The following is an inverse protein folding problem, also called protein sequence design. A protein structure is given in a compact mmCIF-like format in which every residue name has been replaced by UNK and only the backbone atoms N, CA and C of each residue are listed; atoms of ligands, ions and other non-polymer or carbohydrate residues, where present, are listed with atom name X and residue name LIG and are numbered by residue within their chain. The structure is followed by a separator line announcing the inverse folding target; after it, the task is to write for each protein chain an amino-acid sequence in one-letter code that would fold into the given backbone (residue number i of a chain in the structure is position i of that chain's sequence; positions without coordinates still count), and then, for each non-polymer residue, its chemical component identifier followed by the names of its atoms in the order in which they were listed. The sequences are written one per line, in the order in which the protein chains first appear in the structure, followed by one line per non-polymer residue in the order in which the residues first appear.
data_IF_502600881530
#
_entry.id   IF_502600881530
#
_cell.length_a   1.000
_cell.length_b   1.000
_cell.length_c   1.000
_cell.angle_alpha   90.00
_cell.angle_beta   90.00
_cell.angle_gamma   90.00
#
_symmetry.space_group_name_H-M   'P 1'
#
loop_
_entity.id
_entity.type
_entity.pdbx_description
1 polymer ?
#
# COMPACT_ATOMS: atom_id res chain seq x y z
N UNK A 1 23.69 -7.49 6.02
CA UNK A 1 22.14 -6.69 7.04
C UNK A 1 21.04 -6.76 6.63
N UNK A 2 20.80 -6.91 5.40
CA UNK A 2 19.46 -6.82 4.86
C UNK A 2 18.84 -7.85 5.04
N UNK A 3 19.52 -9.36 5.96
CA UNK A 3 18.80 -10.52 6.05
C UNK A 3 18.84 -10.49 7.45
N UNK A 4 18.58 -9.48 8.04
CA UNK A 4 18.56 -9.91 9.75
C UNK A 4 17.35 -9.25 9.90
N UNK A 5 16.28 -10.25 10.42
CA UNK A 5 14.70 -9.80 10.68
C UNK A 5 14.74 -9.15 12.19
N UNK A 6 15.52 -9.45 12.90
CA UNK A 6 15.90 -8.40 14.15
C UNK A 6 16.54 -7.49 14.31
N UNK A 7 17.30 -7.31 12.92
CA UNK A 7 18.14 -5.71 13.01
C UNK A 7 17.59 -5.15 13.24
N UNK A 8 17.00 -4.85 14.73
CA UNK A 8 16.37 -3.96 14.91
C UNK A 8 17.50 -2.92 14.27
N UNK A 9 17.74 -2.79 13.42
CA UNK A 9 17.39 -2.06 12.64
C UNK A 9 18.34 -0.73 13.09
N UNK A 10 19.34 -0.96 13.37
CA UNK A 10 20.43 -0.51 13.68
C UNK A 10 21.72 -0.58 12.82
N UNK A 11 21.47 -0.52 11.50
CA UNK A 11 22.37 -0.55 10.49
C UNK A 11 23.60 0.35 10.63
N UNK A 12 24.85 -0.04 11.58
CA UNK A 12 26.06 0.99 11.79
C UNK A 12 26.53 2.07 10.76
N UNK A 13 26.03 1.36 8.92
CA UNK A 13 26.43 2.26 7.80
C UNK A 13 25.55 3.09 7.49
N UNK A 14 24.02 3.42 8.67
CA UNK A 14 23.01 4.64 7.98
C UNK A 14 23.25 5.55 8.53
N UNK A 15 23.21 6.64 7.82
CA UNK A 15 23.38 7.94 8.38
C UNK A 15 22.21 8.31 9.41
N UNK A 16 22.70 8.96 10.31
CA UNK A 16 22.35 9.78 11.13
C UNK A 16 20.75 10.49 11.20
N UNK A 17 20.99 11.37 10.26
CA UNK A 17 20.09 12.32 9.83
C UNK A 17 18.90 11.22 9.62
N UNK A 18 18.90 10.10 8.67
CA UNK A 18 17.89 9.88 7.99
C UNK A 18 16.90 8.58 9.84
N UNK A 19 18.06 8.24 10.20
CA UNK A 19 17.62 7.37 11.55
C UNK A 19 17.01 8.45 12.38
N UNK A 20 16.72 9.82 12.26
CA UNK A 20 16.06 10.85 12.96
C UNK A 20 14.78 10.86 12.54
N UNK A 21 14.90 11.15 11.05
CA UNK A 21 14.00 11.93 10.50
C UNK A 21 12.69 10.87 9.94
N UNK A 22 13.21 9.16 9.94
CA UNK A 22 12.15 8.03 10.07
C UNK A 22 12.30 7.41 10.51
N UNK A 23 11.03 6.76 11.54
CA UNK A 23 10.45 5.84 12.27
C UNK A 23 11.38 4.41 11.64
N UNK A 24 10.87 4.37 10.38
CA UNK A 24 11.56 3.22 9.39
C UNK A 24 12.57 3.73 8.66
N UNK A 25 13.96 3.98 9.11
CA UNK A 25 14.44 4.96 8.32
C UNK A 25 15.13 4.02 7.14
N UNK A 26 14.77 2.68 6.43
CA UNK A 26 15.45 2.57 5.54
C UNK A 26 14.17 2.32 4.70
N UNK A 27 13.59 3.41 3.87
CA UNK A 27 12.12 3.81 3.10
C UNK A 27 12.11 2.42 2.11
N UNK A 28 13.14 1.82 1.72
CA UNK A 28 13.21 0.98 0.46
C UNK A 28 12.67 -0.74 1.25
N UNK A 29 12.75 -0.41 2.76
CA UNK A 29 12.26 -1.58 3.43
C UNK A 29 11.01 -1.38 3.74
N UNK A 30 10.88 0.26 4.35
CA UNK A 30 9.38 0.04 4.92
C UNK A 30 7.79 0.12 3.81
N UNK A 31 8.46 -0.26 2.86
CA UNK A 31 7.52 -0.22 1.49
C UNK A 31 7.11 -1.23 0.51
N UNK A 32 7.64 -2.50 1.29
CA UNK A 32 7.13 -3.83 0.37
C UNK A 32 8.42 -4.82 0.27
N UNK A 33 9.50 -4.52 1.56
CA UNK A 33 10.42 -5.61 1.57
C UNK A 33 10.28 -6.73 2.64
N UNK A 34 9.19 -6.51 3.17
CA UNK A 34 8.23 -7.42 3.85
C UNK A 34 8.41 -8.86 3.25
N UNK A 35 7.93 -9.16 1.96
CA UNK A 35 7.83 -10.52 1.06
C UNK A 35 9.28 -10.82 0.74
N UNK A 36 10.25 -10.01 0.07
CA UNK A 36 11.94 -10.20 -0.36
C UNK A 36 12.72 -10.19 1.05
N UNK A 37 11.96 -9.70 2.57
CA UNK A 37 12.50 -9.92 3.65
C UNK A 37 11.98 -11.58 4.24
N UNK A 38 11.10 -12.00 4.09
CA UNK A 38 10.30 -13.75 4.06
C UNK A 38 11.28 -14.94 3.34
N UNK A 39 11.38 -14.06 1.88
CA UNK A 39 12.45 -14.68 1.24
C UNK A 39 14.00 -14.77 1.86
N UNK A 40 14.30 -14.05 1.90
CA UNK A 40 15.84 -13.54 2.69
C UNK A 40 15.88 -14.31 3.91
N UNK A 41 14.94 -14.30 4.75
CA UNK A 41 15.30 -15.55 6.16
C UNK A 41 15.57 -17.03 5.69
N UNK A 42 14.78 -17.28 4.84
CA UNK A 42 15.09 -18.78 4.04
C UNK A 42 16.21 -19.07 3.15
N UNK A 43 17.03 -18.03 2.87
CA UNK A 43 18.22 -17.90 2.48
C UNK A 43 18.45 -17.82 1.16
N UNK A 44 16.95 -17.88 0.73
CA UNK A 44 17.06 -17.86 -0.89
C UNK A 44 17.37 -16.83 -1.61
N UNK A 45 17.08 -15.23 -1.00
CA UNK A 45 17.16 -14.22 -1.71
C UNK A 45 18.22 -13.80 -1.77
N UNK A 46 19.06 -13.64 -2.53
CA UNK A 46 20.06 -12.94 -2.83
C UNK A 46 20.53 -11.64 -3.26
N UNK A 47 21.73 -10.90 -3.01
CA UNK A 47 21.83 -9.38 -3.31
C UNK A 47 22.82 -9.52 -4.25
N UNK A 48 23.19 -8.54 -5.34
CA UNK A 48 24.19 -8.52 -6.33
C UNK A 48 24.27 -6.83 -6.29
N UNK A 49 25.50 -6.46 -6.01
CA UNK A 49 25.69 -4.65 -6.43
C UNK A 49 26.05 -4.86 -7.68
N UNK A 50 25.42 -4.11 -8.51
CA UNK A 50 25.30 -4.14 -9.74
C UNK A 50 26.60 -2.91 -10.51
N UNK A 51 26.62 -1.82 -9.53
CA UNK A 51 27.80 -0.92 -9.85
C UNK A 51 27.23 0.19 -8.65
N UNK A 52 28.40 0.87 -8.58
CA UNK A 52 29.07 2.42 -7.66
C UNK A 52 29.17 3.10 -9.03
N UNK A 53 28.58 4.42 -8.52
CA UNK A 53 28.43 5.08 -9.54
C UNK A 53 28.50 7.04 -8.80
N UNK A 54 29.81 7.80 -9.19
CA UNK A 54 29.57 8.80 -8.87
C UNK A 54 28.48 9.67 -9.19
N UNK A 55 27.65 10.39 -8.49
CA UNK A 55 26.02 11.51 -8.68
C UNK A 55 26.48 12.47 -8.86
N UNK A 56 27.78 12.96 -7.98
CA UNK A 56 28.54 14.31 -8.09
C UNK A 56 29.38 14.13 -6.87
N UNK A 57 30.29 14.78 -6.67
CA UNK A 57 31.64 14.91 -5.83
C UNK A 57 31.20 14.16 -4.35
N UNK A 58 29.97 14.60 -3.41
CA UNK A 58 29.65 14.42 -2.49
C UNK A 58 29.24 13.04 -2.73
N UNK A 59 28.25 12.56 -3.37
CA UNK A 59 27.02 11.47 -3.34
C UNK A 59 27.42 10.12 -4.63
N UNK A 60 27.45 9.32 -4.16
CA UNK A 60 26.85 8.11 -5.27
C UNK A 60 25.61 7.19 -4.96
N UNK A 61 25.53 6.61 -5.94
CA UNK A 61 24.70 5.57 -6.56
C UNK A 61 24.83 3.93 -6.08
N UNK A 62 24.79 3.60 -5.08
CA UNK A 62 24.93 1.30 -5.28
C UNK A 62 23.50 1.28 -5.76
N UNK A 63 23.99 0.49 -6.95
CA UNK A 63 22.84 -0.05 -8.04
C UNK A 63 22.79 -1.44 -7.53
N UNK A 64 22.06 -2.09 -7.26
CA UNK A 64 21.92 -3.73 -6.90
C UNK A 64 20.70 -4.34 -7.29
N UNK A 65 20.81 -5.35 -7.20
CA UNK A 65 20.02 -6.53 -7.32
C UNK A 65 19.55 -7.30 -6.56
N UNK A 66 18.34 -7.90 -6.87
CA UNK A 66 17.68 -8.98 -5.80
C UNK A 66 17.63 -9.87 -6.57
N UNK A 67 17.59 -10.94 -6.08
CA UNK A 67 17.51 -12.09 -7.21
C UNK A 67 17.35 -13.87 -6.72
N UNK A 68 16.49 -14.72 -7.26
CA UNK A 68 15.98 -15.57 -6.28
C UNK A 68 16.49 -16.68 -7.07
N UNK A 69 17.11 -17.81 -6.59
CA UNK A 69 17.66 -19.16 -7.06
C UNK A 69 19.16 -18.86 -7.16
N UNK A 70 19.78 -20.17 -7.59
CA UNK A 70 21.33 -20.13 -8.46
C UNK A 70 21.18 -19.35 -10.00
N UNK A 71 22.42 -18.89 -9.71
CA UNK A 71 22.60 -17.89 -10.89
C UNK A 71 23.21 -18.83 -12.52
N UNK A 72 23.35 -19.90 -11.93
CA UNK A 72 23.81 -20.89 -13.18
C UNK A 72 22.67 -20.98 -13.74
N UNK A 73 21.37 -21.49 -12.82
CA UNK A 73 19.90 -22.09 -13.25
C UNK A 73 18.81 -21.59 -13.92
N UNK A 74 19.24 -20.23 -14.45
CA UNK A 74 17.63 -18.71 -13.93
C UNK A 74 17.65 -18.40 -13.25
N UNK A 75 18.36 -17.50 -12.48
CA UNK A 75 17.55 -16.35 -11.49
C UNK A 75 16.59 -15.28 -11.87
N UNK A 76 15.47 -15.63 -11.06
CA UNK A 76 14.61 -14.91 -10.82
C UNK A 76 14.83 -13.94 -10.51
N UNK A 77 14.97 -12.35 -10.98
CA UNK A 77 15.33 -11.02 -10.53
C UNK A 77 13.86 -10.50 -10.02
N UNK A 78 13.78 -10.49 -8.89
CA UNK A 78 12.72 -9.70 -7.93
C UNK A 78 12.78 -7.88 -8.07
N UNK A 79 13.92 -7.58 -8.09
CA UNK A 79 13.61 -6.15 -8.40
C UNK A 79 15.39 -5.20 -8.60
N UNK A 80 15.40 -4.58 -8.93
CA UNK A 80 16.62 -3.77 -8.72
C UNK A 80 16.45 -2.48 -7.72
N UNK A 81 17.60 -1.58 -6.94
CA UNK A 81 17.27 -1.20 -6.19
C UNK A 81 18.81 0.25 -5.82
N UNK A 82 17.95 1.69 -5.79
CA UNK A 82 19.12 2.52 -6.00
C UNK A 82 18.97 2.77 -4.43
N UNK A 83 20.26 2.98 -3.88
CA UNK A 83 20.89 3.46 -2.19
C UNK A 83 21.56 4.84 -2.52
N UNK A 84 21.11 5.35 -1.79
CA UNK A 84 22.41 6.68 -1.60
C UNK A 84 24.02 6.29 -0.69
N UNK A 85 25.16 6.77 -1.37
CA UNK A 85 25.96 6.66 -0.33
C UNK A 85 27.39 8.05 -0.42
N UNK A 86 27.22 9.13 0.84
CA UNK A 86 28.20 9.99 1.01
C UNK A 86 28.79 10.03 2.34
N UNK A 87 30.04 10.96 2.26
CA UNK A 87 30.61 10.93 3.46
C UNK A 87 29.73 11.75 4.47
N UNK A 88 30.08 11.12 5.51
CA UNK A 88 29.48 11.48 6.67
C UNK A 88 30.30 13.15 7.46
N UNK A 89 29.84 13.58 8.60
CA UNK A 89 31.07 14.87 8.87
C UNK A 89 32.25 14.09 9.48
N UNK A 90 32.28 12.62 9.69
CA UNK A 90 33.96 12.20 9.96
C UNK A 90 34.43 11.38 9.00
N UNK A 91 34.18 11.84 7.86
CA UNK A 91 34.63 11.17 6.43
C UNK A 91 34.20 9.76 6.11
N UNK A 92 33.31 9.25 6.69
CA UNK A 92 32.92 7.92 6.67
C UNK A 92 32.49 8.06 5.73
N UNK A 93 32.09 6.82 4.75
CA UNK A 93 30.66 6.29 4.01
C UNK A 93 29.49 6.04 4.70
N UNK A 94 28.00 6.78 4.59
CA UNK A 94 27.72 6.11 4.85
C UNK A 94 26.20 5.59 3.99
N UNK A 95 25.37 5.22 4.22
CA UNK A 95 24.39 4.79 3.17
C UNK A 95 23.19 5.85 3.69
N UNK A 96 22.18 6.62 2.38
CA UNK A 96 21.09 7.13 2.63
C UNK A 96 20.02 6.75 1.59
N UNK A 97 19.09 7.57 2.04
CA UNK A 97 17.62 7.49 1.41
C UNK A 97 17.55 8.17 -0.13
N UNK A 98 16.90 7.56 -0.88
CA UNK A 98 16.92 7.79 -1.91
C UNK A 98 16.43 9.46 -2.53
N UNK A 99 15.13 8.98 -2.16
CA UNK A 99 14.06 9.70 -2.03
C UNK A 99 14.22 11.33 -1.87
N UNK A 100 15.69 11.68 -0.65
CA UNK A 100 15.64 13.15 -0.44
C UNK A 100 16.53 13.58 -1.77
N UNK A 101 16.92 12.70 -2.37
CA UNK A 101 18.12 13.16 -3.39
C UNK A 101 17.38 13.58 -4.87
N UNK A 102 16.83 12.31 -5.06
CA UNK A 102 15.91 12.36 -5.97
C UNK A 102 14.81 13.43 -6.17
N UNK A 103 14.36 13.95 -4.50
CA UNK A 103 12.87 15.03 -5.32
C UNK A 103 13.69 16.22 -4.38
N UNK A 104 15.29 16.02 -4.36
CA UNK A 104 15.58 17.73 -3.52
C UNK A 104 15.52 18.79 -4.48
N UNK A 105 14.92 18.83 -5.93
CA UNK A 105 14.44 19.55 -6.71
C UNK A 105 12.87 19.62 -7.08
N UNK A 106 12.41 19.10 -6.52
CA UNK A 106 11.04 18.84 -6.58
C UNK A 106 10.27 20.57 -5.74
N UNK A 107 9.27 20.97 -6.18
CA UNK A 107 8.42 22.08 -5.73
C UNK A 107 7.44 21.60 -4.36
N UNK A 108 7.46 22.27 -3.60
CA UNK A 108 6.62 21.84 -2.35
C UNK A 108 5.61 22.91 -1.81
N UNK A 109 4.53 22.51 -1.33
CA UNK A 109 3.18 23.33 -0.61
C UNK A 109 2.86 22.71 -0.02
N UNK A 110 3.29 23.26 1.28
CA UNK A 110 2.82 22.60 2.95
C UNK A 110 1.22 23.91 3.00
N UNK A 111 0.47 22.82 3.73
CA UNK A 111 -0.90 23.44 3.88
C UNK A 111 -1.58 22.67 5.11
N UNK A 112 -1.45 23.18 6.47
CA UNK A 112 -1.82 22.41 7.56
C UNK A 112 -0.50 21.68 8.07
N UNK A 113 -0.77 20.41 8.49
CA UNK A 113 0.23 19.53 8.61
C UNK A 113 0.34 18.58 7.50
N UNK A 114 0.06 18.77 5.95
CA UNK A 114 0.56 18.11 5.33
C UNK A 114 1.59 18.94 3.87
N UNK A 115 2.26 18.33 4.03
CA UNK A 115 3.70 18.78 2.32
C UNK A 115 3.37 18.43 1.10
N UNK A 116 2.87 19.03 0.64
CA UNK A 116 2.66 18.27 -0.89
C UNK A 116 3.95 18.80 -2.40
N UNK A 117 4.43 17.26 -2.36
CA UNK A 117 5.92 17.71 -3.08
C UNK A 117 5.73 16.96 -4.55
N UNK A 118 6.01 17.99 -5.59
CA UNK A 118 5.64 17.89 -7.28
C UNK A 118 6.75 17.73 -7.89
N UNK A 119 6.64 16.99 -9.07
CA UNK A 119 7.95 16.74 -9.56
C UNK A 119 7.46 17.30 -10.77
N UNK A 120 6.27 17.68 -11.64
CA UNK A 120 6.14 18.14 -12.63
C UNK A 120 4.80 18.88 -12.22
N UNK A 121 3.80 18.40 -11.73
CA UNK A 121 2.43 18.35 -11.94
C UNK A 121 1.93 19.67 -10.79
N UNK A 122 1.05 20.38 -11.31
CA UNK A 122 0.72 21.84 -10.70
C UNK A 122 -0.38 21.60 -9.77
N UNK A 123 0.08 22.25 -8.57
CA UNK A 123 -1.02 22.22 -7.41
C UNK A 123 -2.41 22.65 -7.81
N UNK A 124 -3.36 21.34 -7.03
CA UNK A 124 -4.72 21.83 -7.45
C UNK A 124 -5.37 21.89 -6.23
N UNK A 125 -5.64 23.39 -5.74
CA UNK A 125 -6.26 23.85 -4.51
C UNK A 125 -7.76 23.06 -4.08
N UNK A 126 -8.49 22.41 -4.91
CA UNK A 126 -9.96 21.32 -4.59
C UNK A 126 -9.15 20.41 -4.10
N UNK A 127 -8.26 19.64 -4.72
CA UNK A 127 -7.50 18.73 -4.03
C UNK A 127 -6.98 18.36 -2.83
N UNK A 128 -6.26 19.55 -2.37
CA UNK A 128 -5.55 19.51 -1.28
C UNK A 128 -6.47 20.36 -0.24
N UNK A 129 -7.44 20.90 -0.32
CA UNK A 129 -8.28 21.04 0.80
C UNK A 129 -9.62 19.61 1.05
N UNK A 130 -9.64 18.57 -0.10
CA UNK A 130 -10.39 17.22 -0.03
C UNK A 130 -9.28 16.55 1.38
N UNK A 131 -8.11 16.55 0.87
CA UNK A 131 -6.71 16.04 1.65
C UNK A 131 -6.96 16.22 2.98
N UNK A 132 -7.11 17.63 3.30
CA UNK A 132 -6.98 18.11 4.74
C UNK A 132 -8.24 17.95 5.59
N UNK A 133 -9.76 17.62 4.63
CA UNK A 133 -10.73 17.32 4.87
C UNK A 133 -10.63 16.09 5.44
N UNK A 134 -10.55 14.70 4.71
CA UNK A 134 -10.10 13.72 5.00
C UNK A 134 -9.43 13.31 5.94
N UNK A 135 -8.30 14.07 6.15
CA UNK A 135 -7.49 13.71 7.54
C UNK A 135 -8.56 14.06 8.80
N UNK A 136 -8.96 15.28 8.93
CA UNK A 136 -10.24 15.24 9.72
C UNK A 136 -11.35 14.37 10.03
N UNK A 137 -11.62 13.69 8.74
CA UNK A 137 -12.72 12.50 8.61
C UNK A 137 -12.03 11.57 9.25
N UNK A 138 -10.35 11.01 9.16
CA UNK A 138 -9.70 10.07 10.36
C UNK A 138 -9.69 10.10 11.42
N UNK A 139 -9.60 11.55 12.10
CA UNK A 139 -9.90 11.59 13.08
C UNK A 139 -11.13 11.79 13.79
N UNK A 140 -12.02 12.34 13.18
CA UNK A 140 -13.35 12.39 13.72
C UNK A 140 -13.78 10.93 13.91
N UNK A 141 -13.82 9.90 13.16
CA UNK A 141 -14.50 9.00 12.81
C UNK A 141 -14.09 7.17 12.74
N UNK A 142 -12.45 7.87 13.72
CA UNK A 142 -11.29 6.66 13.44
C UNK A 142 -10.62 6.75 14.71
N UNK A 143 -10.78 8.01 15.30
CA UNK A 143 -9.68 8.52 16.55
C UNK A 143 -8.18 8.72 16.28
N UNK A 144 -8.17 8.77 14.44
CA UNK A 144 -6.51 8.74 14.08
C UNK A 144 -6.19 10.06 14.37
N UNK A 145 -5.08 10.53 15.03
CA UNK A 145 -4.47 11.68 15.22
C UNK A 145 -3.34 11.49 14.09
N UNK A 146 -3.29 12.00 12.81
CA UNK A 146 -1.81 11.70 11.83
C UNK A 146 -0.87 13.41 12.52
N UNK A 147 0.53 12.69 12.62
CA UNK A 147 1.41 13.81 12.73
C UNK A 147 1.03 14.96 11.31
N UNK A 148 2.59 15.14 11.11
CA UNK A 148 3.10 15.93 10.02
C UNK A 148 2.89 14.59 8.53
N UNK A 149 2.53 14.77 7.70
CA UNK A 149 2.23 14.39 6.44
C UNK A 149 2.96 14.82 5.30
N UNK A 150 3.79 13.62 4.59
CA UNK A 150 4.37 14.02 3.34
C UNK A 150 3.73 13.32 2.06
N UNK A 151 3.64 13.99 0.81
CA UNK A 151 2.44 13.31 -0.31
C UNK A 151 3.43 14.18 -1.24
N UNK A 152 3.89 13.07 -1.54
CA UNK A 152 4.81 13.32 -3.25
C UNK A 152 4.09 12.61 -4.50
N UNK A 153 4.10 13.78 -5.03
CA UNK A 153 2.99 13.75 -6.80
C UNK A 153 4.05 13.44 -7.80
N UNK A 154 4.26 12.28 -8.51
CA UNK A 154 5.05 11.84 -9.41
C UNK A 154 4.35 11.77 -10.61
N UNK A 155 5.41 11.85 -11.82
CA UNK A 155 4.13 12.30 -13.38
C UNK A 155 3.60 11.00 -13.36
N UNK A 156 4.10 9.84 -12.91
CA UNK A 156 3.37 8.38 -13.11
C UNK A 156 3.84 7.39 -11.78
N UNK A 157 3.54 6.02 -11.97
CA UNK A 157 3.78 5.01 -11.63
C UNK A 157 5.03 4.61 -11.15
N UNK A 158 5.85 4.25 -12.55
CA UNK A 158 6.88 4.05 -12.51
C UNK A 158 8.74 5.13 -11.70
N UNK A 159 7.74 6.50 -11.88
CA UNK A 159 8.55 7.94 -11.16
C UNK A 159 8.13 7.40 -10.16
N UNK A 160 7.21 7.05 -9.21
CA UNK A 160 6.64 6.68 -7.87
C UNK A 160 7.77 6.03 -7.47
N UNK A 161 7.93 4.60 -8.24
CA UNK A 161 8.95 3.97 -7.60
C UNK A 161 10.58 3.92 -7.72
N UNK A 162 11.01 4.83 -8.88
CA UNK A 162 12.29 5.57 -8.75
C UNK A 162 12.50 6.45 -7.47
N UNK A 163 11.41 7.14 -7.00
CA UNK A 163 11.65 7.95 -6.03
C UNK A 163 11.69 7.13 -4.33
N UNK A 164 11.12 5.77 -4.66
CA UNK A 164 11.58 5.08 -3.49
C UNK A 164 12.64 4.46 -3.85
N UNK A 165 13.16 4.53 -4.96
CA UNK A 165 14.64 4.18 -4.86
C UNK A 165 14.68 2.48 -5.75
N UNK A 166 13.21 2.16 -6.18
CA UNK A 166 13.52 0.97 -7.02
C UNK A 166 13.86 1.22 -8.92
N UNK A 167 14.39 0.56 -8.99
CA UNK A 167 15.01 0.54 -10.35
C UNK A 167 14.32 -0.30 -11.50
N UNK A 168 13.60 -1.43 -10.41
CA UNK A 168 12.42 -2.21 -11.60
C UNK A 168 12.18 -3.05 -10.27
N UNK A 169 10.98 -3.53 -10.13
CA UNK A 169 10.56 -4.50 -9.17
C UNK A 169 9.17 -5.40 -9.73
N UNK A 170 9.68 -6.40 -9.95
CA UNK A 170 8.97 -7.45 -11.03
C UNK A 170 7.10 -7.73 -9.95
N UNK A 171 6.77 -7.52 -8.94
CA UNK A 171 5.98 -7.70 -8.66
C UNK A 171 5.16 -6.49 -9.25
N UNK A 172 5.38 -5.28 -9.25
CA UNK A 172 4.66 -4.16 -9.40
C UNK A 172 4.85 -3.78 -10.95
N UNK A 173 5.72 -3.94 -11.84
CA UNK A 173 5.65 -3.91 -13.20
C UNK A 173 5.21 -4.77 -14.03
N UNK A 174 5.02 -6.22 -13.70
CA UNK A 174 4.41 -6.94 -14.34
C UNK A 174 2.76 -6.99 -14.07
N UNK A 175 2.37 -6.15 -13.41
CA UNK A 175 1.27 -5.85 -13.42
C UNK A 175 0.37 -4.80 -13.92
N UNK A 176 1.47 -3.54 -14.00
CA UNK A 176 1.48 -2.20 -13.80
C UNK A 176 2.42 -1.69 -15.32
N UNK A 177 1.93 -1.94 -16.55
CA UNK A 177 2.53 -1.50 -17.72
C UNK A 177 1.61 0.01 -18.23
N UNK A 178 0.70 0.47 -17.44
CA UNK A 178 -0.03 1.57 -18.05
C UNK A 178 0.36 2.85 -16.25
N UNK A 179 0.58 3.93 -17.10
CA UNK A 179 1.11 5.67 -16.06
C UNK A 179 0.18 5.77 -15.00
N UNK A 180 -1.22 5.12 -15.12
CA UNK A 180 -1.92 5.38 -14.24
C UNK A 180 -2.78 4.91 -12.95
N UNK A 181 -1.33 3.87 -12.48
CA UNK A 181 -1.99 2.84 -11.61
C UNK A 181 -1.51 2.97 -10.53
N UNK A 182 -2.04 3.19 -9.53
CA UNK A 182 -1.19 3.13 -8.04
C UNK A 182 -0.30 4.18 -7.38
N UNK A 183 -0.52 4.10 -6.09
CA UNK A 183 0.16 4.50 -5.48
C UNK A 183 0.57 3.72 -4.13
N UNK A 184 1.53 4.39 -3.32
CA UNK A 184 1.91 3.24 -1.75
C UNK A 184 1.58 4.41 -0.33
N UNK A 185 1.26 3.98 0.63
CA UNK A 185 1.64 4.67 1.65
C UNK A 185 2.37 3.89 2.60
N UNK A 186 3.59 4.75 2.95
CA UNK A 186 4.44 4.24 4.04
C UNK A 186 4.02 4.40 5.29
N UNK A 187 3.30 3.76 6.35
CA UNK A 187 2.10 4.01 7.13
C UNK A 187 2.98 4.26 8.42
N UNK A 188 4.31 3.78 8.72
CA UNK A 188 5.40 4.17 9.74
C UNK A 188 5.86 5.82 9.53
N UNK A 189 5.88 5.73 8.58
CA UNK A 189 7.01 7.24 7.96
C UNK A 189 5.97 8.46 7.46
N UNK A 190 4.61 7.79 7.62
CA UNK A 190 3.74 9.08 7.10
C UNK A 190 3.74 10.12 5.75
N UNK A 191 4.11 8.95 4.88
CA UNK A 191 4.49 9.38 3.44
C UNK A 191 3.59 8.65 2.44
N UNK A 192 2.77 9.22 2.06
CA UNK A 192 2.13 9.17 0.49
C UNK A 192 2.79 9.06 -0.89
N UNK A 193 2.96 7.98 -1.55
CA UNK A 193 3.87 8.19 -2.86
C UNK A 193 2.31 8.47 -3.82
N UNK A 194 2.20 9.41 -4.58
CA UNK A 194 0.70 9.61 -5.61
C UNK A 194 1.65 9.92 -6.79
N UNK A 195 0.57 9.96 -7.63
CA UNK A 195 0.97 10.60 -8.89
C UNK A 195 0.41 11.57 -9.68
N UNK A 196 0.56 12.15 -10.89
CA UNK A 196 -0.39 13.21 -11.30
C UNK A 196 -1.88 12.82 -11.62
N UNK A 197 -1.96 11.59 -11.85
CA UNK A 197 -3.64 11.14 -11.88
C UNK A 197 -4.43 11.06 -10.44
N UNK A 198 -3.53 10.68 -9.26
CA UNK A 198 -4.80 10.58 -8.11
C UNK A 198 -4.27 12.26 -7.57
N UNK A 199 -3.26 12.88 -7.98
CA UNK A 199 -2.67 13.98 -7.24
C UNK A 199 -2.41 14.26 -5.98
N UNK A 200 -2.75 15.08 -5.09
CA UNK A 200 -3.17 15.67 -3.92
C UNK A 200 -4.08 14.66 -2.95
N UNK A 201 -4.99 14.36 -3.52
CA UNK A 201 -6.22 13.34 -2.47
C UNK A 201 -6.03 12.46 -3.23
N UNK A 202 -5.45 11.31 -2.55
CA UNK A 202 -5.65 9.63 -2.82
C UNK A 202 -5.89 9.13 -1.94
N UNK A 203 -7.50 8.97 -1.76
CA UNK A 203 -8.36 8.78 -0.71
C UNK A 203 -7.85 7.14 -0.38
N UNK A 204 -7.37 6.16 -1.10
CA UNK A 204 -7.68 4.79 -1.32
C UNK A 204 -5.71 5.22 -0.29
N UNK A 205 -5.37 5.43 -0.56
CA UNK A 205 -3.58 5.67 0.26
C UNK A 205 -3.93 6.43 1.36
N UNK A 206 -5.08 7.13 1.64
CA UNK A 206 -5.41 8.20 3.04
C UNK A 206 -5.69 7.55 3.91
N UNK A 207 -6.99 6.10 3.47
CA UNK A 207 -7.66 5.54 4.20
C UNK A 207 -6.61 4.59 4.99
N UNK A 208 -5.33 3.83 4.49
CA UNK A 208 -4.50 3.10 5.11
C UNK A 208 -4.31 3.74 6.13
N UNK A 209 -3.90 4.69 6.59
CA UNK A 209 -3.55 5.10 8.21
C UNK A 209 -4.74 4.94 9.16
N UNK A 210 -5.71 4.13 9.06
CA UNK A 210 -6.41 3.56 9.82
C UNK A 210 -5.18 2.27 10.53
N UNK A 211 -4.18 1.45 9.76
CA UNK A 211 -3.26 0.66 10.80
C UNK A 211 -2.42 1.26 11.66
N UNK A 212 -2.51 2.08 11.34
CA UNK A 212 -1.62 3.13 12.79
C UNK A 212 -1.96 2.88 13.81
N UNK A 213 -4.07 3.01 13.90
CA UNK A 213 -3.99 2.85 15.46
C UNK A 213 -5.10 0.96 15.18
N UNK A 214 -5.23 0.42 14.07
CA UNK A 214 -5.37 -0.73 13.88
C UNK A 214 -4.58 -1.99 13.23
N UNK A 215 -3.47 -2.11 13.83
CA UNK A 215 -2.56 -2.80 13.51
C UNK A 215 -2.86 -4.19 13.55
N UNK A 216 -2.58 -5.20 12.49
CA UNK A 216 -2.65 -6.33 12.35
C UNK A 216 -4.30 -6.74 11.95
N UNK A 217 -5.29 -5.86 12.32
CA UNK A 217 -6.83 -6.22 10.88
C UNK A 217 -6.32 -6.79 9.78
N UNK A 218 -7.75 -7.85 9.77
CA UNK A 218 -7.87 -8.59 8.53
C UNK A 218 -7.85 -8.13 7.58
N UNK A 219 -6.98 -8.41 6.55
CA UNK A 219 -6.75 -7.75 5.36
C UNK A 219 -7.63 -7.06 4.44
N UNK A 220 -9.13 -7.91 4.27
CA UNK A 220 -10.30 -7.70 3.59
C UNK A 220 -10.83 -6.20 4.45
N UNK A 221 -11.16 -6.37 5.48
CA UNK A 221 -11.63 -5.18 6.18
C UNK A 221 -10.81 -3.63 5.81
N UNK A 222 -9.40 -3.93 6.24
CA UNK A 222 -8.48 -2.71 5.55
C UNK A 222 -8.67 -2.18 4.11
N UNK A 223 -8.68 -3.38 3.19
CA UNK A 223 -8.97 -3.14 1.71
C UNK A 223 -10.09 -2.89 1.32
N UNK A 224 -11.35 -3.18 2.45
CA UNK A 224 -12.73 -2.92 2.13
C UNK A 224 -12.82 -1.76 2.32
N UNK A 225 -12.17 -1.20 3.26
CA UNK A 225 -12.55 0.44 3.87
C UNK A 225 -12.03 1.19 3.15
N UNK A 226 -11.13 0.88 2.68
CA UNK A 226 -10.44 2.28 1.38
C UNK A 226 -11.24 2.39 0.79
N UNK A 227 -12.20 1.29 -0.21
CA UNK A 227 -13.25 1.31 -1.12
C UNK A 227 -14.20 1.75 -0.94
N UNK A 228 -14.69 1.33 0.63
CA UNK A 228 -16.16 2.15 1.19
C UNK A 228 -16.03 3.62 1.27
N UNK A 229 -15.00 4.16 1.76
CA UNK A 229 -15.01 5.77 1.60
C UNK A 229 -14.64 6.54 0.40
N UNK A 230 -14.46 5.52 -0.74
CA UNK A 230 -13.85 6.21 -1.69
C UNK A 230 -14.87 7.06 -2.21
N UNK A 231 -14.80 8.35 -3.24
CA UNK A 231 -15.58 9.04 -3.86
C UNK A 231 -16.34 8.24 -4.70
N UNK A 232 -15.06 7.93 -5.87
CA UNK A 232 -15.82 7.34 -7.10
C UNK A 232 -14.39 5.79 -6.59
N UNK A 233 -14.55 5.05 -6.41
CA UNK A 233 -13.90 3.91 -6.19
C UNK A 233 -13.54 2.89 -7.53
N UNK A 234 -12.30 3.27 -7.66
CA UNK A 234 -11.14 2.52 -9.16
C UNK A 234 -10.41 1.56 -8.59
N UNK A 235 -10.65 0.55 -9.42
CA UNK A 235 -9.36 -0.17 -9.07
C UNK A 235 -8.73 -0.26 -10.17
N UNK A 236 -7.28 -0.58 -10.38
CA UNK A 236 -6.56 -0.27 -11.42
C UNK A 236 -6.99 0.80 -12.71
N UNK A 237 -7.65 2.01 -12.52
CA UNK A 237 -8.25 2.72 -13.16
C UNK A 237 -9.55 2.57 -13.54
N UNK A 238 -10.07 1.33 -13.42
CA UNK A 238 -11.36 1.11 -14.07
C UNK A 238 -12.02 0.89 -12.96
N UNK A 239 -13.71 1.01 -12.85
CA UNK A 239 -14.88 1.52 -12.20
C UNK A 239 -15.21 0.05 -11.12
N UNK A 240 -15.33 0.06 -10.54
CA UNK A 240 -15.59 -0.93 -9.21
C UNK A 240 -16.68 -1.38 -9.76
N UNK A 241 -17.60 -0.95 -10.32
CA UNK A 241 -18.84 -2.07 -10.60
C UNK A 241 -18.27 -2.74 -12.12
N UNK A 242 -17.37 -2.44 -12.61
CA UNK A 242 -16.99 -3.42 -14.03
C UNK A 242 -16.27 -4.71 -13.26
N UNK A 243 -15.36 -4.52 -12.35
CA UNK A 243 -14.67 -5.59 -11.37
C UNK A 243 -16.03 -6.26 -10.51
N UNK A 244 -17.02 -5.95 -9.95
CA UNK A 244 -17.52 -6.70 -9.54
C UNK A 244 -18.66 -7.41 -10.71
N UNK A 245 -19.59 -6.86 -11.98
CA UNK A 245 -19.42 -7.94 -12.77
C UNK A 245 -18.90 -8.60 -13.30
N UNK A 246 -17.26 -8.51 -13.46
CA UNK A 246 -16.45 -9.50 -13.38
C UNK A 246 -16.48 -10.41 -12.70
N UNK A 247 -16.34 -10.06 -11.69
CA UNK A 247 -16.71 -11.17 -10.50
C UNK A 247 -17.59 -11.92 -10.28
N UNK A 248 -19.02 -11.48 -10.53
CA UNK A 248 -20.45 -12.04 -10.49
C UNK A 248 -20.24 -13.01 -11.76
N UNK A 249 -19.72 -12.37 -12.89
CA UNK A 249 -19.51 -13.28 -13.76
C UNK A 249 -18.87 -14.78 -13.65
N UNK A 250 -17.82 -14.53 -13.01
CA UNK A 250 -16.62 -15.40 -12.31
C UNK A 250 -17.36 -16.71 -11.41
N UNK A 251 -17.89 -15.92 -10.48
CA UNK A 251 -18.81 -16.92 -9.46
C UNK A 251 -20.19 -17.50 -10.04
N UNK A 252 -20.42 -17.30 -11.08
CA UNK A 252 -21.88 -17.66 -11.46
C UNK A 252 -21.28 -19.09 -12.23
N UNK A 253 -20.04 -18.85 -12.64
CA UNK A 253 -19.34 -19.92 -13.55
C UNK A 253 -18.49 -21.20 -12.71
N UNK A 254 -17.96 -20.35 -11.55
CA UNK A 254 -17.53 -21.53 -10.37
C UNK A 254 -18.51 -21.34 -8.82
N UNK A 255 -19.26 -22.13 -8.97
CA UNK A 255 -20.42 -22.43 -8.11
C UNK A 255 -19.76 -22.88 -6.83
N UNK A 256 -18.75 -23.80 -6.53
CA UNK A 256 -17.96 -24.48 -5.88
C UNK A 256 -17.29 -23.88 -5.25
N UNK A 257 -16.87 -22.33 -5.22
CA UNK A 257 -15.95 -21.65 -4.74
C UNK A 257 -16.59 -21.22 -3.55
N UNK A 258 -15.93 -21.13 -2.24
CA UNK A 258 -16.56 -21.05 -1.19
C UNK A 258 -16.16 -19.92 -0.41
N UNK A 259 -16.48 -18.86 -0.55
CA UNK A 259 -16.48 -17.42 -0.22
C UNK A 259 -15.90 -17.22 1.23
N UNK A 260 -15.90 -17.78 2.45
CA UNK A 260 -15.60 -18.44 3.37
C UNK A 260 -14.48 -18.63 3.36
N UNK A 261 -13.57 -19.54 2.73
CA UNK A 261 -12.02 -19.72 2.30
C UNK A 261 -11.24 -18.68 1.59
N UNK A 262 -11.14 -17.64 1.97
CA UNK A 262 -10.59 -16.46 1.24
C UNK A 262 -9.28 -16.32 0.83
N UNK A 263 -8.24 -17.29 1.47
CA UNK A 263 -6.92 -17.54 0.96
C UNK A 263 -6.65 -18.62 -0.43
N UNK A 264 -7.89 -19.37 -0.24
CA UNK A 264 -7.73 -20.27 -1.42
C UNK A 264 -8.27 -19.90 -2.62
N UNK A 265 -8.47 -18.31 -2.41
CA UNK A 265 -9.54 -17.96 -3.81
C UNK A 265 -7.77 -17.83 -4.93
N UNK A 266 -7.12 -19.09 -5.29
CA UNK A 266 -6.61 -18.56 -6.42
C UNK A 266 -6.94 -18.43 -7.87
N UNK A 267 -6.86 -17.43 -8.25
CA UNK A 267 -7.90 -17.12 -9.48
C UNK A 267 -6.64 -16.13 -10.42
N UNK A 268 -5.29 -16.35 -9.93
CA UNK A 268 -4.18 -16.02 -11.47
C UNK A 268 -4.63 -14.84 -11.77
N UNK A 269 -4.75 -13.88 -11.29
CA UNK A 269 -4.64 -12.14 -11.58
C UNK A 269 -5.62 -10.96 -11.00
N UNK A 270 -6.33 -11.60 -9.77
CA UNK A 270 -7.64 -10.51 -9.27
C UNK A 270 -7.17 -10.46 -7.73
N UNK A 271 -6.18 -9.75 -7.50
CA UNK A 271 -5.74 -8.97 -6.23
C UNK A 271 -6.81 -8.28 -5.70
N UNK A 272 -7.66 -7.84 -7.36
CA UNK A 272 -9.00 -7.41 -7.01
C UNK A 272 -10.03 -7.60 -6.27
N UNK A 273 -10.31 -9.13 -5.67
CA UNK A 273 -11.21 -9.76 -5.62
C UNK A 273 -11.29 -9.13 -3.75
N UNK A 274 -10.26 -9.60 -3.66
CA UNK A 274 -10.20 -9.08 -1.84
C UNK A 274 -10.62 -7.52 -1.50
N UNK A 275 -10.18 -6.67 -2.62
CA UNK A 275 -11.01 -5.04 -2.67
C UNK A 275 -12.38 -5.45 -2.69
N UNK A 276 -12.84 -6.14 -3.26
CA UNK A 276 -14.40 -6.40 -3.51
C UNK A 276 -15.34 -7.02 -2.42
N UNK A 277 -14.85 -8.04 -2.46
CA UNK A 277 -15.40 -9.01 -0.92
C UNK A 277 -15.29 -8.25 -0.09
N UNK A 278 -14.20 -7.56 0.53
CA UNK A 278 -13.75 -6.62 1.69
C UNK A 278 -15.08 -5.57 1.43
N UNK A 279 -15.12 -4.86 0.16
CA UNK A 279 -15.94 -3.49 0.03
C UNK A 279 -17.15 -4.10 0.98
N UNK A 280 -17.46 -5.51 0.17
CA UNK A 280 -18.74 -5.83 0.48
C UNK A 280 -18.86 -6.67 1.91
N UNK A 281 -18.02 -6.93 2.63
CA UNK A 281 -18.03 -7.21 4.37
C UNK A 281 -18.04 -5.56 5.23
N UNK A 282 -17.50 -4.74 4.81
CA UNK A 282 -17.05 -4.00 5.09
C UNK A 282 -18.63 -3.09 5.45
N UNK A 283 -19.31 -3.15 4.41
CA UNK A 283 -20.99 -2.15 3.36
C UNK A 283 -21.97 -2.84 4.37
N UNK A 284 -21.46 -4.34 4.74
CA UNK A 284 -23.11 -5.41 5.32
C UNK A 284 -22.74 -5.10 6.71
N UNK A 285 -21.57 -5.09 7.32
CA UNK A 285 -21.10 -4.85 8.81
C UNK A 285 -21.71 -3.14 9.13
N UNK A 286 -21.20 -2.48 8.25
CA UNK A 286 -21.39 -0.81 8.47
C UNK A 286 -23.41 -0.43 8.03
N UNK A 287 -23.61 -1.06 7.14
CA UNK A 287 -25.55 -1.12 6.97
C UNK A 287 -25.92 -1.76 7.96
N UNK A 288 -25.60 -3.11 8.47
CA UNK A 288 -26.43 -3.54 9.90
C UNK A 288 -26.49 -3.31 10.91
N UNK A 289 -24.99 -2.95 11.37
CA UNK A 289 -24.37 -2.90 12.68
C UNK A 289 -23.99 -1.43 12.93
N UNK A 290 -23.73 -0.70 12.06
CA UNK A 290 -23.35 0.62 12.45
C UNK A 290 -21.59 0.73 12.35
N UNK A 291 -21.68 2.05 12.53
CA UNK A 291 -19.94 2.58 12.32
C UNK A 291 -19.09 1.88 14.06
N UNK A 292 -19.97 1.68 14.68
CA UNK A 292 -19.10 0.96 16.29
C UNK A 292 -18.37 -0.21 15.98
N UNK A 293 -19.67 -0.85 15.31
CA UNK A 293 -19.16 -2.46 14.92
C UNK A 293 -18.27 -2.32 14.08
N UNK A 294 -17.76 -1.68 13.04
CA UNK A 294 -17.02 -1.61 12.33
C UNK A 294 -15.81 -0.97 13.17
N UNK A 295 -15.67 -0.27 13.89
CA UNK A 295 -14.30 0.03 14.97
C UNK A 295 -14.21 -0.99 15.69
N UNK A 296 -15.30 -1.74 16.11
CA UNK A 296 -14.64 -3.45 16.29
C UNK A 296 -14.27 -4.20 15.92
N UNK A 297 -14.84 -4.53 15.30
CA UNK A 297 -13.93 -5.54 13.79
C UNK A 297 -12.32 -5.02 13.35
N UNK A 298 -12.31 -3.94 13.32
CA UNK A 298 -10.75 -3.42 13.27
C UNK A 298 -9.91 -3.64 14.31
N UNK A 299 -10.37 -3.47 15.36
CA UNK A 299 -9.77 -4.02 16.64
C UNK A 299 -9.62 -5.23 16.64
N UNK A 300 -10.30 -6.12 16.42
CA UNK A 300 -10.64 -7.06 17.01
C UNK A 300 -10.50 -8.94 16.01
N UNK A 301 -10.23 -8.55 14.67
CA UNK A 301 -10.36 -9.17 13.64
C UNK A 301 -8.78 -9.30 12.79
N UNK A 302 -8.40 -10.44 12.72
CA UNK A 302 -6.87 -10.64 12.14
C UNK A 302 -6.74 -11.58 11.91
N UNK A 303 -7.72 -12.98 11.86
CA UNK A 303 -7.56 -14.13 10.99
C UNK A 303 -9.16 -14.11 10.39
N UNK A 304 -9.05 -15.34 9.39
CA UNK A 304 -10.67 -15.47 8.91
C UNK A 304 -11.41 -16.07 9.28
N UNK A 305 -10.98 -17.05 10.50
CA UNK A 305 -11.73 -17.42 11.96
C UNK A 305 -12.13 -16.45 12.71
N UNK A 306 -11.73 -15.64 13.05
CA UNK A 306 -12.37 -14.03 13.44
C UNK A 306 -13.01 -13.57 12.60
N UNK A 307 -13.07 -13.56 11.50
CA UNK A 307 -13.48 -12.62 10.41
C UNK A 307 -15.11 -13.35 10.42
N UNK A 308 -15.40 -15.10 10.39
CA UNK A 308 -16.26 -15.28 10.16
C UNK A 308 -17.52 -15.55 11.41
N UNK A 309 -16.26 -15.73 12.72
CA UNK A 309 -17.08 -15.43 13.48
C UNK A 309 -17.84 -14.59 13.99
N UNK A 310 -17.07 -13.34 14.01
CA UNK A 310 -18.06 -11.69 13.93
C UNK A 310 -19.12 -11.38 13.06
N UNK A 311 -18.73 -11.75 11.75
CA UNK A 311 -20.11 -11.98 11.15
C UNK A 311 -21.42 -12.68 10.91
N UNK A 312 -21.29 -13.72 11.54
CA UNK A 312 -21.85 -14.89 12.21
C UNK A 312 -22.44 -14.21 13.14
N UNK A 313 -21.88 -13.53 14.65
CA UNK A 313 -22.22 -13.44 15.98
C UNK A 313 -23.03 -11.95 15.38
N UNK A 314 -22.58 -10.81 14.80
CA UNK A 314 -23.24 -9.53 14.37
C UNK A 314 -24.04 -9.41 13.39
N UNK A 315 -24.12 -9.99 12.34
CA UNK A 315 -24.93 -10.10 11.16
C UNK A 315 -26.28 -10.85 11.39
N UNK A 316 -26.48 -11.74 12.22
CA UNK A 316 -27.22 -12.54 12.32
C UNK A 316 -27.52 -13.58 11.21
N UNK A 317 -26.26 -13.86 10.63
CA UNK A 317 -26.39 -15.14 9.46
C UNK A 317 -25.62 -16.15 10.55
N UNK A 318 -26.28 -17.60 9.99
CA UNK A 318 -25.25 -19.26 10.16
C UNK A 318 -24.09 -18.99 9.38
N UNK A 319 -23.24 -19.16 9.54
CA UNK A 319 -21.98 -19.51 8.82
C UNK A 319 -22.24 -20.08 7.68
N UNK A 320 -22.90 -20.98 7.54
CA UNK A 320 -23.31 -21.54 6.59
C UNK A 320 -24.03 -20.55 5.40
N UNK A 321 -24.92 -19.84 5.68
CA UNK A 321 -25.20 -18.61 4.75
C UNK A 321 -24.12 -17.57 4.07
N UNK A 322 -22.96 -17.29 5.03
CA UNK A 322 -22.48 -15.95 4.46
C UNK A 322 -22.02 -16.30 3.34
N UNK A 323 -21.47 -17.59 2.43
CA UNK A 323 -21.18 -17.42 1.08
C UNK A 323 -22.19 -17.24 0.19
N UNK A 324 -23.85 -17.89 0.35
CA UNK A 324 -24.76 -17.23 -0.15
C UNK A 324 -24.37 -15.37 -0.01
N UNK A 325 -24.76 -15.00 1.10
CA UNK A 325 -25.00 -13.60 1.28
C UNK A 325 -24.27 -12.79 0.83
N UNK A 326 -22.93 -13.04 0.46
CA UNK A 326 -21.83 -12.60 -0.24
C UNK A 326 -22.01 -12.08 -1.58
N UNK A 327 -21.67 -13.19 -2.25
CA UNK A 327 -22.68 -14.31 -3.80
C UNK A 327 -23.70 -12.96 -4.45
N UNK A 328 -24.70 -12.45 -3.35
CA UNK A 328 -25.74 -11.89 -3.43
C UNK A 328 -25.47 -10.39 -3.31
N UNK A 329 -24.29 -9.90 -2.76
CA UNK A 329 -24.39 -8.39 -2.32
C UNK A 329 -23.36 -8.19 -4.15
N UNK A 330 -22.72 -9.11 -4.29
CA UNK A 330 -21.50 -8.69 -5.71
C UNK A 330 -22.46 -9.03 -6.98
N UNK A 331 -23.32 -9.88 -6.64
CA UNK A 331 -24.38 -9.46 -7.63
C UNK A 331 -25.22 -8.56 -7.27
N UNK A 332 -25.78 -7.61 -6.71
CA UNK A 332 -26.41 -6.56 -6.36
C UNK A 332 -25.48 -5.18 -6.95
N UNK A 333 -24.09 -5.39 -6.80
CA UNK A 333 -23.36 -4.67 -7.30
C UNK A 333 -22.95 -4.40 -8.10
N UNK A 334 -22.80 -5.70 -8.81
CA UNK A 334 -22.80 -5.84 -10.45
C UNK A 334 -24.13 -5.51 -11.25
N UNK A 335 -24.84 -5.58 -10.65
CA UNK A 335 -26.03 -4.74 -11.75
C UNK A 335 -26.50 -3.42 -11.28
N UNK A 336 -26.26 -2.70 -10.10
CA UNK A 336 -26.56 -1.50 -9.34
C UNK A 336 -25.83 -0.16 -9.55
N UNK A 337 -24.82 -1.36 -9.28
CA UNK A 337 -23.17 -0.19 -9.23
C UNK A 337 -22.98 0.29 -7.30
N UNK A 338 -22.10 0.59 -7.01
CA UNK A 338 -21.74 1.08 -5.72
C UNK A 338 -20.83 2.64 -5.89
N UNK A 339 -21.38 3.16 -5.16
CA UNK A 339 -21.24 4.77 -5.20
C UNK A 339 -20.58 4.71 -3.33
N UNK A 340 -19.55 5.40 -3.09
CA UNK A 340 -18.39 5.26 -2.32
C UNK A 340 -19.62 6.12 -1.10
N UNK A 341 -18.81 6.28 0.05
CA UNK A 341 -19.65 6.94 1.35
C UNK A 341 -18.99 7.99 1.89
N UNK A 342 -18.00 8.75 1.68
CA UNK A 342 -17.69 10.14 1.68
C UNK A 342 -17.51 11.13 0.81
#
# INVERSE_FOLDING_TARGET
LMSSPDSLYNNPYWNCRDKEKYKSYDLLRSEGYMELYGLAKYGELKNLVLSIKPLNDDYYDIHSMYYWGHFSEYPYVLCTTHVLSFKDENNNFVLGNWLDYYSKNWKSVTKGDITFHYQTYKPNRGKINKALKFRSFLLDNFGIKLPHLDVYISDGFRESQRLKGFGYDFGETAVFDTNDLGGTTDIDNYIIYSNATQGEFYQHEMMRFVLVKYRGTHHLLTDGLSEYYSENPKIIGIPIQTHFRDLDYYLDAHPEIDLRILDRFDSGNMTQKNYLIGLVIVNLIQKRCGHHKLLEALGTVHTDDELLKFIENNLDIEEKDINSLIRAEVKHYANFGYSGKW
#
